data_IF_441560889910
#
_entry.id   IF_441560889910
#
_cell.length_a   1.000
_cell.length_b   1.000
_cell.length_c   1.000
_cell.angle_alpha   90.00
_cell.angle_beta   90.00
_cell.angle_gamma   90.00
#
_symmetry.space_group_name_H-M   'P 1'
#
loop_
_entity.id
_entity.type
_entity.pdbx_description
1 polymer ?
#
# COMPACT_ATOMS: atom_id res chain seq x y z
N UNK A 1 -8.28 13.21 7.00
CA UNK A 1 -8.77 13.72 7.81
C UNK A 1 -9.13 15.19 7.12
N UNK A 2 -7.63 15.77 7.38
CA UNK A 2 -7.17 17.45 7.29
C UNK A 2 -7.56 17.25 5.78
N UNK A 3 -7.45 16.73 4.60
CA UNK A 3 -7.51 17.02 3.18
C UNK A 3 -8.99 17.46 3.20
N UNK A 4 -9.72 16.21 3.73
CA UNK A 4 -11.46 16.27 3.20
C UNK A 4 -12.21 17.39 4.15
N UNK A 5 -11.55 17.57 5.21
CA UNK A 5 -12.55 18.78 5.78
C UNK A 5 -11.50 20.42 4.85
N UNK A 6 -10.68 20.62 4.43
CA UNK A 6 -10.05 21.63 4.12
C UNK A 6 -11.23 21.62 2.98
N UNK A 7 -11.48 20.64 1.88
CA UNK A 7 -12.11 20.45 0.60
C UNK A 7 -13.49 20.97 0.70
N UNK A 8 -13.92 20.15 1.81
CA UNK A 8 -14.81 20.51 2.20
C UNK A 8 -15.51 22.55 2.29
N UNK A 9 -14.78 22.97 3.35
CA UNK A 9 -14.49 24.29 3.49
C UNK A 9 -14.70 24.95 2.47
N UNK A 10 -13.83 24.73 1.70
CA UNK A 10 -13.54 25.58 0.05
C UNK A 10 -14.37 25.32 -0.27
N UNK A 11 -15.16 24.03 -1.01
CA UNK A 11 -16.65 23.69 -1.72
C UNK A 11 -17.12 24.94 -1.56
N UNK A 12 -17.90 25.11 0.18
CA UNK A 12 -19.23 25.81 0.44
C UNK A 12 -18.52 27.25 0.27
N UNK A 13 -17.29 27.63 0.80
CA UNK A 13 -16.79 28.86 1.15
C UNK A 13 -16.06 29.77 -0.24
N UNK A 14 -15.47 29.15 -1.19
CA UNK A 14 -14.52 29.60 -2.12
C UNK A 14 -15.59 29.15 -3.45
N UNK A 15 -15.06 30.11 -4.71
CA UNK A 15 -15.69 30.03 -5.76
C UNK A 15 -15.14 28.67 -6.58
N UNK A 16 -15.61 28.51 -7.60
CA UNK A 16 -15.40 27.21 -8.61
C UNK A 16 -14.19 26.82 -9.01
N UNK A 17 -13.36 27.96 -9.48
CA UNK A 17 -12.01 28.03 -9.78
C UNK A 17 -11.32 27.88 -8.65
N UNK A 18 -11.17 28.70 -7.82
CA UNK A 18 -10.36 28.30 -6.58
C UNK A 18 -10.56 27.36 -5.76
N UNK A 19 -11.85 26.25 -5.16
CA UNK A 19 -12.33 25.41 -4.61
C UNK A 19 -11.16 24.16 -5.55
N UNK A 20 -11.05 24.37 -6.96
CA UNK A 20 -10.91 23.29 -7.30
C UNK A 20 -9.15 23.33 -7.48
N UNK A 21 -8.98 24.37 -7.27
CA UNK A 21 -6.90 24.77 -6.70
C UNK A 21 -6.95 24.08 -5.99
N UNK A 22 -7.51 24.25 -4.95
CA UNK A 22 -7.60 23.75 -3.20
C UNK A 22 -7.66 22.28 -3.08
N UNK A 23 -8.57 21.87 -4.18
CA UNK A 23 -8.43 20.05 -4.29
C UNK A 23 -7.75 19.33 -4.90
N UNK A 24 -6.95 20.07 -5.95
CA UNK A 24 -5.50 19.66 -6.55
C UNK A 24 -4.24 19.77 -5.52
N UNK A 25 -4.34 21.02 -4.86
CA UNK A 25 -3.53 21.23 -3.77
C UNK A 25 -3.03 19.91 -2.26
N UNK A 26 -4.81 19.94 -2.09
CA UNK A 26 -4.75 18.88 -0.93
C UNK A 26 -4.10 17.56 -1.26
N UNK A 27 -4.81 17.31 -2.56
CA UNK A 27 -4.77 15.65 -3.23
C UNK A 27 -3.35 15.42 -3.51
N UNK A 28 -2.81 17.09 -4.16
CA UNK A 28 -0.81 16.53 -3.91
C UNK A 28 -0.30 16.56 -2.52
N UNK A 29 -0.80 16.73 -1.77
CA UNK A 29 -0.29 16.93 -0.11
C UNK A 29 -0.61 15.00 0.52
N UNK A 30 -1.85 15.01 0.26
CA UNK A 30 -2.46 13.42 0.34
C UNK A 30 -1.69 12.20 -0.28
N UNK A 31 -0.83 12.41 -1.22
CA UNK A 31 -0.21 11.70 -2.18
C UNK A 31 1.40 11.58 -1.05
N UNK A 32 1.54 12.58 -1.10
CA UNK A 32 2.93 12.60 -0.30
C UNK A 32 2.90 12.10 0.91
N UNK A 33 1.69 12.48 1.97
CA UNK A 33 1.61 12.05 3.32
C UNK A 33 1.65 10.21 3.12
N UNK A 34 0.80 9.92 1.95
CA UNK A 34 0.54 8.24 2.05
C UNK A 34 1.77 7.77 1.29
N UNK A 35 2.58 8.20 0.75
CA UNK A 35 3.93 7.64 0.44
C UNK A 35 5.07 7.98 1.49
N UNK A 36 5.22 8.90 2.33
CA UNK A 36 5.43 8.59 3.60
C UNK A 36 5.08 7.82 4.98
N UNK A 37 4.20 7.64 5.03
CA UNK A 37 3.71 6.81 5.66
C UNK A 37 3.76 5.62 4.93
N UNK A 38 3.76 5.13 4.57
CA UNK A 38 4.14 3.68 3.19
C UNK A 38 5.69 3.76 3.57
N UNK A 39 6.66 4.54 3.56
CA UNK A 39 7.80 4.19 3.74
C UNK A 39 8.39 4.13 5.30
N UNK A 40 7.05 4.57 6.40
CA UNK A 40 7.41 4.62 8.01
C UNK A 40 7.08 3.37 8.46
N UNK A 41 5.78 2.74 7.52
CA UNK A 41 5.55 1.35 8.00
C UNK A 41 6.14 0.06 7.69
N UNK A 42 7.13 0.62 6.21
CA UNK A 42 7.86 -0.21 5.68
C UNK A 42 8.90 -0.77 6.76
N UNK A 43 9.79 0.42 7.75
CA UNK A 43 10.77 0.70 8.29
C UNK A 43 10.74 -0.10 8.94
N UNK A 44 9.49 0.26 10.24
CA UNK A 44 9.06 0.13 10.89
C UNK A 44 9.04 -1.71 11.06
N UNK A 45 8.14 -2.03 10.26
CA UNK A 45 7.83 -3.51 9.96
C UNK A 45 9.27 -4.63 9.93
N UNK A 46 10.25 -3.54 9.17
CA UNK A 46 11.75 -4.46 9.04
C UNK A 46 12.32 -3.95 10.67
N UNK A 47 12.12 -3.22 11.05
CA UNK A 47 13.04 -2.91 12.81
C UNK A 47 12.00 -3.98 13.79
N UNK A 48 10.85 -4.07 13.53
CA UNK A 48 10.36 -5.00 14.59
C UNK A 48 10.60 -6.14 14.33
N UNK A 49 10.30 -6.65 12.75
CA UNK A 49 10.82 -7.77 12.48
C UNK A 49 12.19 -8.65 12.90
N UNK A 50 12.96 -7.85 12.83
CA UNK A 50 14.22 -7.76 13.70
C UNK A 50 15.04 -7.58 14.98
N UNK A 51 13.84 -7.31 15.72
CA UNK A 51 13.63 -6.60 17.00
C UNK A 51 14.55 -6.01 17.05
N UNK A 52 15.01 -5.29 16.49
CA UNK A 52 16.14 -3.58 16.21
C UNK A 52 15.62 -2.32 16.63
N UNK A 53 16.10 -1.61 18.35
CA UNK A 53 15.53 -0.38 18.72
C UNK A 53 15.33 0.24 17.47
N UNK A 54 13.85 1.07 17.89
CA UNK A 54 13.66 2.49 17.27
C UNK A 54 13.87 3.73 17.42
N UNK A 55 14.69 4.41 16.88
CA UNK A 55 14.83 5.79 16.82
C UNK A 55 13.80 6.24 16.17
N UNK A 56 12.73 6.85 16.65
CA UNK A 56 11.41 7.58 16.01
C UNK A 56 11.38 9.19 15.78
N UNK A 57 12.80 9.43 16.22
CA UNK A 57 13.46 10.94 15.31
C UNK A 57 13.69 10.71 13.69
N UNK A 58 14.94 9.59 14.11
CA UNK A 58 15.09 9.67 12.69
C UNK A 58 14.35 8.67 11.63
N UNK A 59 13.42 8.49 12.50
CA UNK A 59 12.19 6.95 11.28
C UNK A 59 11.77 8.60 10.45
N UNK A 60 10.84 9.54 11.41
CA UNK A 60 10.26 10.75 11.04
C UNK A 60 11.00 11.31 8.97
N UNK A 61 12.48 11.72 9.45
CA UNK A 61 13.00 12.51 8.67
C UNK A 61 13.44 11.15 7.72
N UNK A 62 14.08 10.22 7.85
CA UNK A 62 14.39 9.47 6.48
C UNK A 62 13.50 8.94 5.86
N UNK A 63 11.91 8.72 6.51
CA UNK A 63 10.79 8.53 5.48
C UNK A 63 10.66 9.59 4.85
N UNK A 64 10.78 10.66 5.22
CA UNK A 64 10.62 11.92 4.09
C UNK A 64 11.05 11.62 3.07
N UNK A 65 12.84 11.70 2.82
CA UNK A 65 13.80 11.29 1.99
C UNK A 65 12.79 10.35 0.97
N UNK A 66 13.00 9.29 1.40
CA UNK A 66 12.22 8.17 0.89
C UNK A 66 10.66 8.12 -0.10
N UNK A 67 10.03 9.25 0.65
CA UNK A 67 8.57 9.30 -0.10
C UNK A 67 8.75 9.43 -1.54
N UNK A 68 9.49 10.28 -2.24
CA UNK A 68 9.77 10.53 -3.42
C UNK A 68 10.53 9.51 -4.26
N UNK A 69 11.48 8.47 -4.08
CA UNK A 69 12.01 7.32 -4.31
C UNK A 69 10.41 6.29 -4.90
N UNK A 70 10.58 6.25 -3.72
CA UNK A 70 9.08 5.29 -3.50
C UNK A 70 7.62 5.65 -3.84
N UNK A 71 7.27 6.93 -4.23
CA UNK A 71 6.32 7.32 -5.16
C UNK A 71 6.60 7.06 -6.46
N UNK A 72 7.99 7.05 -7.30
CA UNK A 72 8.74 7.13 -8.64
C UNK A 72 8.32 5.87 -8.93
N UNK A 73 8.77 5.02 -7.57
CA UNK A 73 8.91 3.14 -8.01
C UNK A 73 7.58 2.67 -8.15
N UNK A 74 6.44 3.20 -7.57
CA UNK A 74 5.34 2.82 -7.11
C UNK A 74 4.63 3.20 -8.50
N UNK A 75 4.88 4.19 -9.38
CA UNK A 75 4.48 4.60 -10.56
C UNK A 75 5.15 3.84 -11.67
N UNK A 76 6.56 3.91 -11.89
CA UNK A 76 7.06 2.71 -12.82
C UNK A 76 6.43 1.85 -12.61
N UNK A 77 6.55 0.86 -11.58
CA UNK A 77 5.36 -0.09 -11.34
C UNK A 77 4.26 -0.04 -11.94
N UNK A 78 3.49 0.76 -11.09
CA UNK A 78 2.19 1.00 -12.04
C UNK A 78 1.83 0.58 -13.62
N UNK A 79 3.01 1.63 -14.49
CA UNK A 79 3.06 1.31 -15.69
C UNK A 79 3.25 -0.12 -16.12
N UNK A 80 4.62 -0.33 -15.59
CA UNK A 80 4.61 -1.69 -16.15
C UNK A 80 3.86 -2.73 -15.76
N UNK A 81 2.90 -2.78 -15.03
CA UNK A 81 2.12 -3.53 -14.52
C UNK A 81 0.69 -3.43 -15.70
N UNK A 82 -0.02 -2.13 -16.06
CA UNK A 82 -0.91 -1.79 -17.02
C UNK A 82 -0.50 -2.08 -18.25
N UNK A 83 0.78 -1.75 -18.80
CA UNK A 83 1.49 -1.90 -20.60
C UNK A 83 1.46 -3.23 -19.97
N UNK A 84 1.90 -4.23 -18.92
CA UNK A 84 1.55 -5.67 -19.06
C UNK A 84 0.44 -6.22 -19.49
N UNK A 85 -0.75 -6.22 -18.43
CA UNK A 85 -2.16 -6.26 -18.66
C UNK A 85 -2.55 -5.81 -19.66
N UNK A 86 -2.09 -5.50 -20.52
CA UNK A 86 -2.85 -5.51 -22.38
C UNK A 86 -2.11 -7.37 -22.83
N UNK A 87 -1.69 -7.54 -22.49
CA UNK A 87 -1.57 -8.92 -22.42
C UNK A 87 -1.39 -10.04 -21.25
N UNK A 88 -2.58 -10.39 -20.85
CA UNK A 88 -3.10 -11.08 -19.12
C UNK A 88 -1.94 -11.58 -18.43
N UNK A 89 -1.13 -12.91 -19.41
CA UNK A 89 0.34 -13.08 -19.23
C UNK A 89 1.66 -12.48 -18.45
N UNK A 90 2.11 -11.73 -19.58
CA UNK A 90 2.77 -10.79 -19.12
C UNK A 90 2.96 -9.49 -17.92
N UNK A 91 1.46 -9.51 -17.63
CA UNK A 91 0.87 -8.57 -16.49
C UNK A 91 1.04 -8.95 -15.46
N UNK A 92 0.80 -10.29 -15.37
CA UNK A 92 0.89 -11.10 -13.99
C UNK A 92 2.46 -11.45 -13.71
N UNK A 93 3.37 -11.42 -14.74
CA UNK A 93 4.50 -11.76 -14.64
C UNK A 93 5.21 -10.68 -13.96
N UNK A 94 4.67 -9.44 -14.37
CA UNK A 94 5.06 -7.87 -14.28
C UNK A 94 4.80 -7.49 -12.68
N UNK A 95 3.59 -8.03 -12.41
CA UNK A 95 3.32 -7.81 -11.22
C UNK A 95 4.03 -8.36 -9.54
N UNK A 96 4.64 -9.75 -10.46
CA UNK A 96 5.08 -10.29 -9.33
C UNK A 96 6.97 -10.28 -9.37
N UNK A 97 7.17 -10.05 -10.60
CA UNK A 97 8.42 -9.66 -10.44
C UNK A 97 9.27 -8.63 -9.82
N UNK A 98 7.84 -7.50 -9.90
CA UNK A 98 8.35 -6.21 -9.14
C UNK A 98 7.00 -5.69 -8.22
N UNK A 99 6.88 -6.99 -7.58
CA UNK A 99 5.66 -6.76 -6.21
C UNK A 99 6.66 -5.98 -5.15
N UNK A 100 7.99 -6.26 -4.85
CA UNK A 100 8.91 -5.63 -4.12
C UNK A 100 9.91 -4.49 -3.70
N UNK A 101 9.75 -4.49 -5.67
CA UNK A 101 10.80 -3.13 -5.97
C UNK A 101 10.13 -1.94 -5.03
N UNK A 102 9.34 -1.15 -4.57
CA UNK A 102 9.03 -0.20 -3.39
C UNK A 102 9.67 -0.49 -2.38
N UNK A 103 9.71 -1.79 -1.81
CA UNK A 103 10.16 -2.32 -0.36
C UNK A 103 11.80 -2.38 -0.39
N UNK A 104 12.08 -2.72 -1.59
CA UNK A 104 13.80 -2.64 -1.14
C UNK A 104 14.41 -1.28 -1.45
N UNK A 105 13.59 -0.58 -2.05
CA UNK A 105 13.89 0.85 -2.27
C UNK A 105 13.80 2.15 -0.95
N UNK A 106 13.19 1.37 0.02
CA UNK A 106 13.15 2.02 1.06
C UNK A 106 13.94 0.94 2.55
N UNK A 107 14.03 -0.29 2.16
CA UNK A 107 14.95 -0.90 3.15
C UNK A 107 16.57 -1.19 2.47
N UNK A 108 16.86 -0.63 1.24
CA UNK A 108 18.17 -0.66 0.65
C UNK A 108 18.65 0.66 0.35
N UNK A 109 18.00 1.39 1.00
CA UNK A 109 18.36 2.92 0.24
C UNK A 109 19.01 3.00 -1.37
N UNK A 110 18.14 2.26 -2.54
CA UNK A 110 18.77 1.97 -3.46
C UNK A 110 17.90 2.67 -4.73
N UNK A 111 18.95 2.74 -6.01
CA UNK A 111 18.20 3.60 -7.21
C UNK A 111 17.27 2.18 -7.88
N UNK A 112 16.10 2.92 -8.22
CA UNK A 112 14.91 2.34 -8.62
C UNK A 112 15.03 1.17 -9.69
N UNK A 113 16.46 1.33 -10.73
CA UNK A 113 16.92 0.72 -11.53
C UNK A 113 17.46 -0.73 -10.74
N UNK A 114 17.95 -0.86 -9.32
CA UNK A 114 18.56 -1.89 -8.65
C UNK A 114 17.66 -2.60 -8.17
N UNK A 115 16.51 -1.54 -7.38
CA UNK A 115 15.43 -2.27 -7.00
C UNK A 115 14.76 -3.09 -7.64
N UNK A 116 14.25 -2.58 -9.13
CA UNK A 116 13.59 -3.57 -10.26
C UNK A 116 14.65 -4.89 -10.64
N UNK A 117 15.57 -4.37 -10.35
CA UNK A 117 16.61 -5.84 -10.52
C UNK A 117 16.77 -6.79 -9.75
N UNK A 118 17.00 -6.55 -8.38
CA UNK A 118 16.38 -7.18 -7.36
C UNK A 118 15.50 -7.37 -7.00
N UNK A 119 14.39 -6.93 -6.74
CA UNK A 119 12.78 -7.53 -6.98
C UNK A 119 13.19 -8.67 -7.99
N UNK A 120 13.36 -8.92 -9.02
CA UNK A 120 13.25 -9.35 -9.87
C UNK A 120 14.29 -10.98 -9.77
N UNK A 121 15.41 -10.60 -9.29
CA UNK A 121 16.20 -12.02 -8.50
C UNK A 121 15.81 -12.61 -7.82
N UNK A 122 15.03 -11.58 -6.57
CA UNK A 122 14.51 -12.65 -5.56
C UNK A 122 13.22 -13.22 -5.96
N UNK A 123 12.56 -12.68 -6.40
CA UNK A 123 10.82 -13.38 -7.45
C UNK A 123 10.89 -14.90 -8.14
N UNK A 124 12.36 -14.34 -9.25
CA UNK A 124 12.20 -15.63 -10.29
C UNK A 124 12.99 -17.21 -9.83
N UNK A 125 12.15 -17.93 -10.52
CA UNK A 125 11.57 -19.15 -10.21
C UNK A 125 11.22 -19.81 -8.85
N UNK A 126 10.38 -18.79 -7.97
CA UNK A 126 9.66 -18.93 -7.12
C UNK A 126 8.09 -17.74 -7.27
N UNK A 127 7.81 -17.33 -8.53
CA UNK A 127 6.66 -16.92 -9.21
C UNK A 127 5.35 -17.76 -8.50
N UNK A 128 4.98 -19.21 -8.38
CA UNK A 128 4.08 -19.57 -8.79
C UNK A 128 3.49 -19.66 -7.22
N UNK A 129 4.03 -20.02 -6.12
CA UNK A 129 4.13 -19.62 -4.77
C UNK A 129 4.14 -18.08 -4.12
N UNK A 130 4.27 -17.49 -5.27
CA UNK A 130 4.24 -15.75 -4.64
C UNK A 130 3.23 -15.04 -5.07
N UNK A 131 2.58 -15.71 -6.71
CA UNK A 131 1.53 -15.07 -7.15
C UNK A 131 0.30 -15.75 -5.28
N UNK A 132 0.48 -16.94 -5.05
CA UNK A 132 -0.61 -17.43 -4.41
C UNK A 132 -0.93 -17.26 -2.87
N UNK A 133 0.27 -16.54 -2.37
CA UNK A 133 0.49 -15.81 -1.43
C UNK A 133 0.09 -14.64 -1.58
N UNK A 134 0.18 -13.69 -2.77
CA UNK A 134 -0.23 -12.47 -3.22
C UNK A 134 -1.28 -12.34 -3.02
N UNK A 135 -2.33 -13.34 -4.27
CA UNK A 135 -3.91 -13.00 -4.43
C UNK A 135 -4.27 -13.69 -2.93
N UNK A 136 -4.17 -14.44 -2.39
CA UNK A 136 -4.97 -15.18 -1.18
C UNK A 136 -4.98 -13.98 -0.23
N UNK A 137 -3.77 -13.16 0.07
CA UNK A 137 -3.35 -12.43 1.08
C UNK A 137 -4.60 -10.86 0.91
N UNK A 138 -4.33 -10.75 -0.42
CA UNK A 138 -5.11 -9.43 -1.08
C UNK A 138 -7.08 -10.05 -0.71
N UNK A 139 -6.78 -11.04 -0.93
CA UNK A 139 -8.38 -11.66 -0.91
C UNK A 139 -9.12 -11.57 0.39
N UNK A 140 -8.28 -12.11 1.31
CA UNK A 140 -8.49 -12.20 2.69
C UNK A 140 -8.70 -11.10 3.22
N UNK A 141 -7.45 -9.79 3.11
CA UNK A 141 -7.76 -9.06 3.26
C UNK A 141 -8.76 -7.93 3.12
N UNK A 142 -9.55 -8.02 1.74
CA UNK A 142 -10.48 -7.54 0.89
C UNK A 142 -12.10 -7.76 1.64
N UNK A 143 -11.59 -9.59 1.98
CA UNK A 143 -12.80 -10.28 2.13
C UNK A 143 -13.52 -9.74 3.88
N UNK A 144 -12.26 -9.47 4.59
CA UNK A 144 -12.17 -9.12 6.07
C UNK A 144 -12.71 -7.54 6.18
N UNK A 145 -12.49 -6.69 5.43
CA UNK A 145 -12.77 -5.29 5.21
C UNK A 145 -14.08 -5.13 5.00
N UNK A 146 -14.40 -6.28 4.03
CA UNK A 146 -15.74 -5.80 3.59
C UNK A 146 -16.86 -6.51 4.14
N UNK A 147 -16.31 -7.52 5.37
CA UNK A 147 -17.53 -7.62 6.15
C UNK A 147 -17.53 -6.91 6.95
N UNK A 148 -16.23 -6.30 7.80
CA UNK A 148 -16.31 -4.96 8.83
C UNK A 148 -16.96 -3.97 7.93
N UNK A 149 -16.95 -3.43 6.94
CA UNK A 149 -17.48 -2.75 6.36
C UNK A 149 -19.05 -2.63 6.36
N UNK A 150 -19.50 -3.68 6.00
CA UNK A 150 -20.90 -4.29 5.96
C UNK A 150 -21.52 -4.42 7.05
N UNK A 151 -21.21 -5.17 7.66
CA UNK A 151 -21.42 -4.91 9.27
C UNK A 151 -21.86 -3.91 10.07
N UNK A 152 -21.17 -2.72 9.53
CA UNK A 152 -20.93 -1.25 10.43
C UNK A 152 -22.01 -0.50 10.16
N UNK A 153 -21.92 -0.99 8.23
CA UNK A 153 -23.09 -0.35 8.07
C UNK A 153 -24.76 -0.75 8.41
N UNK A 154 -24.76 -1.79 8.39
CA UNK A 154 -25.84 -2.74 9.51
C UNK A 154 -26.40 -2.27 10.71
N UNK A 155 -24.95 -1.86 11.83
CA UNK A 155 -25.37 -1.25 13.05
C UNK A 155 -26.19 0.05 12.50
N UNK A 156 -24.86 1.01 11.55
CA UNK A 156 -25.56 2.45 11.61
C UNK A 156 -27.05 2.58 11.64
N UNK A 157 -27.41 1.86 10.20
CA UNK A 157 -28.80 1.65 9.57
C UNK A 157 -30.10 1.16 10.84
N UNK A 158 -29.24 0.27 11.54
CA UNK A 158 -30.12 0.28 12.74
C UNK A 158 -30.74 0.84 13.69
N UNK A 159 -29.80 1.51 14.12
CA UNK A 159 -29.49 2.95 14.80
C UNK A 159 -30.38 4.25 14.17
N UNK A 160 -30.47 4.16 13.23
CA UNK A 160 -31.22 5.43 12.37
C UNK A 160 -32.84 4.88 12.27
N UNK A 161 -32.92 3.63 12.23
CA UNK A 161 -34.20 2.47 11.91
C UNK A 161 -34.57 2.78 10.34
N UNK A 162 -33.46 3.11 9.24
CA UNK A 162 -33.10 2.50 8.01
C UNK A 162 -33.54 1.36 7.91
N UNK A 163 -34.45 1.20 6.89
CA UNK A 163 -34.49 -0.22 6.41
C UNK A 163 -34.04 -0.36 4.93
N UNK A 164 -33.77 -1.88 5.46
CA UNK A 164 -32.21 -2.84 3.89
C UNK A 164 -32.46 -2.01 2.54
N UNK A 165 -33.98 -1.75 2.36
CA UNK A 165 -34.21 -1.30 0.86
C UNK A 165 -33.51 0.08 0.77
N UNK A 166 -33.63 0.68 1.99
CA UNK A 166 -33.41 2.55 1.89
C UNK A 166 -31.76 2.27 1.79
N UNK A 167 -31.29 1.51 2.56
CA UNK A 167 -29.71 0.96 3.14
C UNK A 167 -29.10 1.10 1.67
N UNK A 168 -29.95 0.16 0.86
CA UNK A 168 -29.01 -0.50 -0.42
C UNK A 168 -28.78 0.79 -1.89
N UNK A 169 -30.41 1.38 -1.70
CA UNK A 169 -30.55 3.01 -2.76
C UNK A 169 -29.90 3.89 -2.62
N UNK A 170 -30.40 4.43 -0.85
CA UNK A 170 -29.71 5.70 -0.34
C UNK A 170 -28.10 5.81 -0.88
N UNK A 171 -27.79 7.34 -0.81
CA UNK A 171 -26.50 7.62 -0.98
C UNK A 171 -26.40 7.87 0.50
N UNK A 172 -24.61 7.28 0.49
CA UNK A 172 -24.34 6.94 1.71
C UNK A 172 -24.30 8.07 2.71
N UNK A 173 -24.77 8.22 3.95
CA UNK A 173 -24.49 9.27 4.78
C UNK A 173 -23.49 9.96 5.13
N UNK A 174 -22.93 11.15 5.62
CA UNK A 174 -22.07 11.46 6.47
C UNK A 174 -21.22 10.68 7.48
N UNK A 175 -22.31 9.56 8.02
CA UNK A 175 -21.72 8.74 9.47
C UNK A 175 -20.83 7.82 8.73
N UNK A 176 -21.17 7.23 7.69
CA UNK A 176 -21.10 5.99 7.14
C UNK A 176 -19.84 6.88 5.89
N UNK A 177 -19.71 7.53 5.23
CA UNK A 177 -18.44 8.14 4.81
C UNK A 177 -17.21 8.40 5.09
N UNK A 178 -17.87 8.55 6.95
CA UNK A 178 -16.55 9.36 8.25
C UNK A 178 -16.08 7.90 8.67
N UNK A 179 -17.04 6.73 8.73
CA UNK A 179 -16.38 5.67 9.20
C UNK A 179 -15.80 4.60 8.27
N UNK A 180 -16.48 4.70 7.35
CA UNK A 180 -15.42 3.94 5.87
C UNK A 180 -14.36 4.53 5.69
N UNK A 181 -13.99 6.27 5.91
CA UNK A 181 -12.52 6.83 6.27
C UNK A 181 -11.46 5.75 7.10
N UNK A 182 -12.00 6.00 8.09
CA UNK A 182 -11.81 5.61 9.71
C UNK A 182 -11.56 4.06 9.28
N UNK A 183 -11.90 3.25 8.93
CA UNK A 183 -11.38 1.89 8.36
C UNK A 183 -10.56 1.96 7.32
N UNK A 184 -10.67 2.78 6.35
CA UNK A 184 -9.70 2.82 5.44
C UNK A 184 -7.96 3.02 6.25
N UNK A 185 -8.46 4.52 6.69
CA UNK A 185 -7.21 4.65 7.69
C UNK A 185 -6.11 3.57 8.69
N UNK A 186 -7.25 2.47 9.34
CA UNK A 186 -6.86 1.40 9.99
C UNK A 186 -6.36 0.16 9.35
N UNK A 187 -7.12 0.14 8.44
CA UNK A 187 -6.87 -1.18 6.89
C UNK A 187 -5.38 -1.04 6.13
N UNK A 188 -5.31 0.50 6.04
CA UNK A 188 -4.44 0.49 5.47
C UNK A 188 -2.88 0.52 5.43
N UNK A 189 -2.45 0.08 6.89
CA UNK A 189 -0.95 -0.88 6.97
C UNK A 189 -0.77 -1.89 6.49
N UNK A 190 -2.13 -3.08 6.92
CA UNK A 190 -1.96 -4.01 6.90
C UNK A 190 -1.60 -4.62 5.56
N UNK A 191 -2.31 -4.40 4.33
CA UNK A 191 -1.51 -4.71 2.93
C UNK A 191 -0.10 -4.20 2.48
N UNK A 192 0.83 -3.53 3.46
CA UNK A 192 1.80 -2.90 3.29
C UNK A 192 3.05 -3.67 4.43
N UNK A 193 2.29 -3.82 5.36
CA UNK A 193 3.06 -4.89 6.48
C UNK A 193 3.02 -6.38 5.56
N UNK A 194 2.21 -6.68 5.05
CA UNK A 194 2.44 -8.41 4.87
C UNK A 194 3.19 -8.61 3.69
N UNK A 195 3.06 -7.45 2.76
CA UNK A 195 3.97 -7.63 1.73
C UNK A 195 5.83 -7.11 2.26
N UNK A 196 5.41 -6.83 3.04
CA UNK A 196 7.25 -5.88 3.89
C UNK A 196 7.32 -7.45 4.65
N UNK A 197 6.36 -8.15 4.97
CA UNK A 197 7.27 -9.28 6.01
C UNK A 197 7.16 -10.35 5.07
N UNK A 198 6.67 -10.59 3.33
CA UNK A 198 6.50 -11.44 2.78
C UNK A 198 7.67 -11.40 2.04
N UNK A 199 8.53 -10.02 1.55
CA UNK A 199 9.55 -9.45 1.06
C UNK A 199 10.60 -10.00 2.40
N UNK A 200 10.56 -9.97 3.12
CA UNK A 200 11.87 -10.39 4.35
C UNK A 200 12.07 -12.01 4.03
N UNK A 201 10.97 -12.76 4.51
CA UNK A 201 11.04 -14.24 4.20
C UNK A 201 11.78 -14.53 2.55
N UNK A 202 10.92 -14.02 2.08
CA UNK A 202 11.98 -14.21 0.60
C UNK A 202 13.24 -13.87 -0.26
N UNK A 203 13.53 -12.76 0.64
CA UNK A 203 14.74 -12.99 0.66
C UNK A 203 16.10 -13.40 1.57
N UNK A 204 15.57 -13.32 3.05
CA UNK A 204 16.48 -14.66 3.74
C UNK A 204 16.35 -15.93 3.08
N UNK A 205 15.46 -16.64 2.58
CA UNK A 205 15.63 -17.44 1.33
C UNK A 205 16.21 -17.60 0.32
N UNK A 206 16.56 -16.28 -0.58
CA UNK A 206 17.60 -16.46 -1.44
C UNK A 206 19.01 -16.20 -1.28
N UNK A 207 18.47 -15.69 0.22
CA UNK A 207 20.67 -15.47 0.96
C UNK A 207 21.11 -16.88 0.76
N UNK A 208 20.09 -17.93 1.66
CA UNK A 208 20.52 -18.98 2.07
C UNK A 208 20.87 -19.85 0.91
N UNK A 209 20.34 -19.51 -0.45
CA UNK A 209 20.56 -20.24 -1.66
C UNK A 209 21.98 -20.39 -2.12
N UNK A 210 22.47 -19.03 -2.09
CA UNK A 210 23.68 -18.35 -2.46
C UNK A 210 24.56 -18.89 -1.40
N UNK A 211 24.48 -18.82 -0.40
CA UNK A 211 25.66 -19.86 0.34
C UNK A 211 26.02 -20.62 -0.07
N UNK A 212 24.96 -22.03 -0.33
CA UNK A 212 25.10 -23.55 -0.21
C UNK A 212 25.92 -24.05 -1.91
N UNK A 213 25.31 -22.85 -2.96
CA UNK A 213 25.76 -22.89 -4.28
C UNK A 213 27.01 -22.74 -4.55
N UNK A 214 28.25 -21.96 -3.25
CA UNK A 214 29.27 -21.81 -3.06
C UNK A 214 30.21 -22.55 -2.45
N UNK A 215 29.76 -23.37 -1.51
CA UNK A 215 29.92 -24.55 -1.22
C UNK A 215 30.15 -25.73 -2.17
N UNK A 216 29.35 -26.03 -3.06
CA UNK A 216 29.58 -27.20 -3.39
C UNK A 216 30.99 -27.20 -4.69
N UNK A 217 31.09 -25.93 -4.90
CA UNK A 217 32.24 -25.56 -6.34
C UNK A 217 33.74 -25.88 -5.72
N UNK A 218 33.88 -26.73 -4.79
CA UNK A 218 35.47 -26.55 -4.61
C UNK A 218 35.95 -27.90 -4.68
#
# INVERSE_FOLDING_TARGET
MVPFVINLLAFISLNADTARFVEVLTSGIQIALFFWLKAVIIILTAVEHDKKPINTRLLGTVSWYLALPLLLASFAYFILVTIGMLAIIPGILFLIWFCFAPTIIVLKNTTLSNAFRDSRKITRGKELPLIWRIVVGVAVFTTIFMIVLVLMGFLISALQGITLQMLLTSPPSLAESTLEYLLIIAFAPIPIIYNTLLYLDFNKTAAKQIKIDKSDSK
#
